data_IF_759932234722
#
_entry.id   IF_759932234722
#
_cell.length_a   1.000
_cell.length_b   1.000
_cell.length_c   1.000
_cell.angle_alpha   90.00
_cell.angle_beta   90.00
_cell.angle_gamma   90.00
#
_symmetry.space_group_name_H-M   'P 1'
#
loop_
_entity.id
_entity.type
_entity.pdbx_description
1 polymer ?
#
# COMPACT_ATOMS: atom_id res chain seq x y z
N UNK A 1 24.79 6.87 12.18
CA UNK A 1 23.87 7.14 11.26
C UNK A 1 22.75 6.04 11.50
N UNK A 2 21.78 6.18 11.11
CA UNK A 2 20.27 5.31 11.21
C UNK A 2 20.32 4.35 10.56
N UNK A 3 20.01 3.23 11.52
CA UNK A 3 19.99 1.79 11.03
C UNK A 3 18.22 1.74 9.88
N UNK A 4 19.05 0.86 8.85
CA UNK A 4 17.86 0.68 7.81
C UNK A 4 17.93 -0.60 7.90
N UNK A 5 16.34 -1.35 7.83
CA UNK A 5 15.99 -2.55 7.36
C UNK A 5 15.40 -2.31 5.73
N UNK A 6 16.19 -3.38 4.45
CA UNK A 6 16.06 -3.42 3.15
C UNK A 6 14.10 -4.00 3.13
N UNK A 7 13.70 -3.88 2.48
CA UNK A 7 12.20 -4.51 2.82
C UNK A 7 12.33 -4.73 1.01
N UNK A 8 10.89 -5.60 0.17
CA UNK A 8 10.78 -5.86 -0.57
C UNK A 8 10.05 -4.41 -1.34
N UNK A 9 9.81 -4.68 -2.91
CA UNK A 9 9.08 -3.87 -3.53
C UNK A 9 7.48 -3.81 -3.74
N UNK A 10 6.95 -5.16 -2.92
CA UNK A 10 5.83 -6.11 -3.29
C UNK A 10 5.69 -6.68 -2.47
N UNK A 11 4.48 -7.54 -2.18
CA UNK A 11 4.12 -8.60 -1.01
C UNK A 11 5.25 -10.25 -1.79
N UNK A 12 5.70 -10.37 -1.26
CA UNK A 12 6.99 -11.86 -1.00
C UNK A 12 6.05 -12.65 -2.17
N UNK A 13 5.07 -13.12 -2.24
CA UNK A 13 4.07 -14.22 -2.84
C UNK A 13 3.91 -13.42 -4.13
N UNK A 14 3.58 -12.06 -4.44
CA UNK A 14 2.96 -11.66 -5.43
C UNK A 14 3.75 -11.64 -6.43
N UNK A 15 3.33 -11.08 -8.28
CA UNK A 15 4.23 -10.79 -9.14
C UNK A 15 4.30 -9.34 -8.70
N UNK A 16 6.07 -9.14 -9.47
CA UNK A 16 5.84 -7.43 -9.59
C UNK A 16 6.81 -7.19 -10.75
N UNK A 17 7.44 -6.20 -11.14
CA UNK A 17 7.72 -5.20 -12.10
C UNK A 17 9.14 -6.15 -12.13
N UNK A 18 9.37 -6.98 -13.37
CA UNK A 18 10.43 -7.50 -13.81
C UNK A 18 11.94 -6.88 -14.40
N UNK A 19 12.58 -6.57 -13.80
CA UNK A 19 13.17 -5.66 -14.40
C UNK A 19 14.23 -6.48 -15.69
N UNK A 20 15.19 -5.62 -16.37
CA UNK A 20 15.28 -6.24 -17.67
C UNK A 20 14.04 -6.97 -18.56
N UNK A 21 13.46 -7.25 -18.47
CA UNK A 21 12.27 -7.80 -19.18
C UNK A 21 11.24 -6.82 -19.57
N UNK A 22 10.77 -5.84 -18.23
CA UNK A 22 10.05 -4.77 -18.52
C UNK A 22 10.33 -3.15 -19.25
N UNK A 23 10.17 -2.61 -19.82
CA UNK A 23 10.67 -1.26 -20.26
C UNK A 23 10.08 0.02 -19.20
N UNK A 24 8.87 -0.62 -18.63
CA UNK A 24 9.08 0.48 -17.62
C UNK A 24 8.77 0.12 -15.98
N UNK A 25 9.54 -0.76 -15.89
CA UNK A 25 9.73 -1.57 -14.40
C UNK A 25 10.26 -0.33 -13.54
N UNK A 26 11.00 0.61 -13.55
CA UNK A 26 11.11 1.68 -13.13
C UNK A 26 9.76 2.29 -12.86
N UNK A 27 9.30 2.73 -13.21
CA UNK A 27 7.72 3.31 -12.76
C UNK A 27 6.84 2.45 -12.30
N UNK A 28 7.03 1.10 -12.60
CA UNK A 28 5.85 0.26 -11.92
C UNK A 28 6.44 -0.26 -11.02
N UNK A 29 7.66 -0.56 -10.34
CA UNK A 29 8.09 -1.15 -9.55
C UNK A 29 7.80 0.20 -8.29
N UNK A 30 7.70 1.62 -8.67
CA UNK A 30 7.98 2.40 -7.34
C UNK A 30 6.49 2.91 -7.33
N UNK A 31 5.51 2.31 -8.18
CA UNK A 31 4.13 2.56 -7.87
C UNK A 31 3.91 1.48 -7.47
N UNK A 32 4.03 0.24 -7.28
CA UNK A 32 4.22 -0.88 -6.42
C UNK A 32 4.72 -0.84 -4.91
N UNK A 33 6.55 0.07 -4.79
CA UNK A 33 6.32 0.08 -3.83
C UNK A 33 5.95 1.12 -2.95
N UNK A 34 5.42 2.05 -3.83
CA UNK A 34 4.31 3.20 -2.60
C UNK A 34 2.76 2.56 -2.01
N UNK A 35 2.59 1.33 -3.01
CA UNK A 35 1.34 0.39 -2.67
C UNK A 35 1.59 -0.47 -1.30
N UNK A 36 2.84 -1.14 -1.35
CA UNK A 36 3.13 -1.82 -0.61
C UNK A 36 3.67 -1.15 0.59
N UNK A 37 4.19 0.23 0.63
CA UNK A 37 4.64 0.95 1.79
C UNK A 37 2.76 0.98 2.16
N UNK A 38 1.66 1.45 1.63
CA UNK A 38 0.52 1.61 2.78
C UNK A 38 -0.33 -0.06 2.72
N UNK A 39 0.11 -0.54 2.29
CA UNK A 39 -0.33 -2.18 2.82
C UNK A 39 0.42 -2.53 4.18
N UNK A 40 1.71 -2.29 4.34
CA UNK A 40 2.48 -2.34 5.76
C UNK A 40 2.15 -1.53 6.88
N UNK A 41 1.48 -0.54 6.11
CA UNK A 41 0.90 0.61 7.20
C UNK A 41 -0.37 -0.15 7.62
N UNK A 42 -1.51 -0.09 6.47
CA UNK A 42 -2.51 -0.67 6.91
C UNK A 42 -3.07 -1.83 7.71
N UNK A 43 -1.49 -2.75 7.83
CA UNK A 43 -1.61 -4.15 8.95
C UNK A 43 -0.84 -3.78 9.55
N UNK A 44 0.08 -2.25 9.66
CA UNK A 44 1.19 -2.72 11.21
C UNK A 44 0.78 -1.38 11.72
N UNK A 45 0.21 -0.20 11.11
CA UNK A 45 -0.14 1.32 11.46
C UNK A 45 0.82 1.82 10.79
N UNK A 46 0.49 3.35 11.39
CA UNK A 46 1.65 4.87 11.07
C UNK A 46 2.97 4.19 12.13
N UNK A 47 3.89 4.66 11.14
CA UNK A 47 4.95 4.11 12.14
C UNK A 47 5.40 4.73 13.00
N UNK A 48 6.09 3.75 14.54
CA UNK A 48 5.80 4.95 15.60
C UNK A 48 7.11 5.98 15.50
N UNK A 49 7.40 6.77 16.73
CA UNK A 49 8.26 7.97 16.57
C UNK A 49 9.73 7.35 16.27
N UNK A 50 10.29 8.28 15.38
CA UNK A 50 11.27 7.90 15.28
C UNK A 50 11.98 6.98 13.80
N UNK A 51 10.43 6.58 13.71
CA UNK A 51 10.79 5.55 12.33
C UNK A 51 10.04 5.70 11.30
N UNK A 52 10.15 5.21 10.14
CA UNK A 52 10.07 6.17 8.96
C UNK A 52 9.74 4.80 7.76
N UNK A 53 8.49 4.58 7.00
CA UNK A 53 8.70 3.43 5.78
C UNK A 53 8.89 4.84 4.73
N UNK A 54 10.22 4.61 3.81
CA UNK A 54 10.46 5.14 2.75
C UNK A 54 10.80 4.57 1.34
N UNK A 55 11.14 5.04 0.56
CA UNK A 55 10.86 4.28 -1.00
C UNK A 55 12.32 4.81 -1.44
N UNK A 56 13.10 3.48 -1.66
CA UNK A 56 14.50 3.66 -2.08
C UNK A 56 14.77 2.94 -3.64
N UNK A 57 15.26 3.74 -5.09
CA UNK A 57 15.62 2.60 -6.31
C UNK A 57 16.88 2.71 -6.38
N UNK A 58 17.25 1.57 -7.01
CA UNK A 58 18.67 1.12 -6.48
C UNK A 58 18.76 0.68 -8.40
N UNK A 59 20.03 1.07 -8.97
CA UNK A 59 20.35 0.95 -10.12
C UNK A 59 21.02 -0.30 -10.05
N UNK A 60 21.03 -1.07 -11.41
CA UNK A 60 21.84 -2.61 -11.25
C UNK A 60 21.78 -1.95 -13.26
N UNK A 61 22.54 -3.29 -13.63
CA UNK A 61 23.00 -3.69 -15.15
C UNK A 61 21.79 -3.76 -16.10
N UNK A 62 20.85 -4.36 -15.43
CA UNK A 62 19.33 -4.53 -15.86
C UNK A 62 18.11 -3.60 -15.93
N UNK A 63 18.55 -2.48 -15.00
CA UNK A 63 17.46 -1.71 -14.67
C UNK A 63 17.47 -0.91 -13.36
N UNK A 64 16.33 -0.61 -12.90
CA UNK A 64 16.18 -0.02 -11.56
C UNK A 64 15.45 -0.90 -11.26
N UNK A 65 15.43 -1.53 -9.55
CA UNK A 65 14.65 -1.98 -8.54
C UNK A 65 14.21 -0.88 -7.62
N UNK A 66 13.32 -0.86 -7.19
CA UNK A 66 12.28 -0.02 -6.20
C UNK A 66 12.09 -0.82 -4.85
N UNK A 67 12.39 -0.52 -3.83
CA UNK A 67 12.24 -1.08 -2.47
C UNK A 67 11.35 0.25 -1.94
N UNK A 68 10.78 -0.86 -0.77
CA UNK A 68 10.66 0.23 0.93
C UNK A 68 11.57 -0.33 1.41
N UNK A 69 11.89 0.72 2.41
CA UNK A 69 12.86 0.63 3.84
C UNK A 69 11.90 0.90 4.72
N UNK A 70 12.53 0.52 6.04
CA UNK A 70 12.49 1.19 7.54
C UNK A 70 13.41 1.66 7.79
N UNK A 71 12.83 2.96 8.25
CA UNK A 71 14.51 3.62 8.80
C UNK A 71 14.08 4.23 10.22
N UNK A 72 14.75 3.25 11.22
CA UNK A 72 14.90 3.16 12.26
C UNK A 72 15.32 4.46 13.10
N UNK A 73 15.06 4.70 14.37
CA UNK A 73 15.53 5.66 15.16
C UNK A 73 16.91 5.34 15.25
N UNK A 74 18.14 6.27 15.98
CA UNK A 74 18.76 6.07 16.21
C UNK A 74 18.99 6.97 17.71
N UNK A 75 18.27 7.03 18.26
CA UNK A 75 17.82 6.77 19.93
C UNK A 75 17.32 5.78 19.94
N UNK A 76 18.24 4.76 20.89
CA UNK A 76 18.09 3.46 21.51
C UNK A 76 16.64 3.29 22.61
N UNK A 77 16.23 4.72 23.02
CA UNK A 77 15.32 4.50 24.05
C UNK A 77 14.01 4.76 23.01
N UNK A 78 13.63 5.14 21.56
CA UNK A 78 12.65 4.54 20.69
C UNK A 78 12.60 3.09 19.93
N UNK A 79 13.58 2.63 20.35
CA UNK A 79 13.64 1.35 19.62
C UNK A 79 12.67 0.08 20.49
N UNK A 80 11.90 -0.11 19.58
CA UNK A 80 10.65 -1.21 18.80
C UNK A 80 10.88 -2.78 18.33
N UNK A 81 12.06 -3.47 18.85
CA UNK A 81 12.00 -4.71 17.94
C UNK A 81 11.04 -5.24 17.55
N UNK A 82 9.94 -5.66 18.31
CA UNK A 82 8.62 -6.06 17.43
C UNK A 82 7.62 -5.29 16.80
N UNK A 83 8.12 -4.28 16.07
CA UNK A 83 7.58 -3.47 15.25
C UNK A 83 8.48 -3.38 14.15
N UNK A 84 10.08 -4.11 14.17
CA UNK A 84 11.07 -3.90 13.48
C UNK A 84 10.79 -5.46 12.02
N UNK A 85 10.68 -5.97 13.38
CA UNK A 85 10.47 -7.79 12.77
C UNK A 85 9.01 -7.83 12.49
N UNK A 86 8.23 -7.36 12.80
CA UNK A 86 6.46 -7.33 11.92
C UNK A 86 6.84 -6.69 11.15
N UNK A 87 7.69 -5.55 10.83
CA UNK A 87 7.58 -5.06 9.25
C UNK A 87 8.66 -5.77 8.68
N UNK A 88 9.79 -6.27 9.13
CA UNK A 88 10.84 -7.24 8.24
C UNK A 88 10.07 -8.17 7.50
N UNK A 89 9.38 -9.15 8.37
CA UNK A 89 7.92 -9.95 8.49
C UNK A 89 7.53 -9.46 6.58
N UNK A 90 7.14 -8.55 6.39
CA UNK A 90 6.11 -8.16 5.75
C UNK A 90 4.75 -9.02 5.34
N UNK A 91 4.70 -8.49 3.96
CA UNK A 91 3.52 -9.75 3.70
C UNK A 91 3.36 -10.61 3.00
N UNK A 92 2.65 -11.60 2.58
CA UNK A 92 2.33 -12.19 1.58
C UNK A 92 1.68 -12.30 0.51
N UNK A 93 0.81 -11.50 0.64
CA UNK A 93 0.02 -11.28 -0.83
C UNK A 93 -0.74 -9.45 -0.03
N UNK A 94 -1.17 -8.74 -0.94
CA UNK A 94 -1.93 -7.61 -1.10
C UNK A 94 -3.17 -7.76 -0.07
N UNK A 95 -3.60 -8.94 -0.18
CA UNK A 95 -5.23 -9.04 0.31
C UNK A 95 -5.10 -8.96 1.64
N UNK A 96 -4.12 -9.32 2.01
CA UNK A 96 -3.77 -9.33 4.01
C UNK A 96 -4.17 -7.94 4.34
N UNK A 97 -4.06 -6.32 4.06
CA UNK A 97 -4.33 -5.80 3.55
C UNK A 97 -5.20 -4.75 3.42
N UNK A 98 -6.41 -5.78 2.49
CA UNK A 98 -7.80 -5.48 1.67
C UNK A 98 -7.04 -4.33 0.68
N UNK A 99 -5.93 -4.33 0.10
CA UNK A 99 -5.19 -4.08 -0.83
C UNK A 99 -5.44 -4.44 -2.27
N UNK A 100 -6.11 -4.13 -3.68
CA UNK A 100 -6.11 -5.03 -4.44
C UNK A 100 -4.16 -4.94 -5.10
N UNK A 101 -3.69 -5.94 -5.98
CA UNK A 101 -2.39 -5.21 -6.37
C UNK A 101 -2.56 -4.01 -7.40
N UNK A 102 -1.80 -2.95 -7.39
CA UNK A 102 -1.78 -2.07 -8.50
C UNK A 102 -1.45 -2.28 -9.71
N UNK A 103 -0.92 -3.53 -10.18
CA UNK A 103 -0.89 -4.11 -11.55
C UNK A 103 -1.06 -6.14 -11.32
N UNK A 104 -1.82 -6.47 -12.64
CA UNK A 104 -1.65 -7.91 -13.29
C UNK A 104 -0.48 -7.83 -14.14
N UNK A 105 -0.20 -8.72 -13.65
CA UNK A 105 0.82 -9.39 -15.03
C UNK A 105 0.56 -10.78 -15.37
N UNK A 106 0.38 -10.61 -16.80
CA UNK A 106 -0.03 -11.92 -17.37
C UNK A 106 1.20 -12.15 -18.61
N UNK A 107 0.44 -13.29 -19.41
CA UNK A 107 1.97 -13.75 -20.49
C UNK A 107 1.84 -12.87 -21.17
N UNK A 108 3.40 -13.08 -21.94
CA UNK A 108 3.73 -12.71 -22.81
C UNK A 108 3.86 -10.79 -22.72
N UNK A 109 4.60 -10.55 -20.99
CA UNK A 109 4.76 -9.52 -20.69
C UNK A 109 3.41 -8.48 -21.00
N UNK A 110 2.36 -8.58 -20.42
CA UNK A 110 0.76 -7.83 -20.77
C UNK A 110 1.03 -7.98 -18.76
N UNK A 111 1.08 -6.49 -18.54
CA UNK A 111 0.70 -5.86 -17.68
C UNK A 111 -0.30 -4.77 -17.98
N UNK A 112 -1.37 -4.86 -16.85
CA UNK A 112 -2.54 -3.92 -16.75
C UNK A 112 -2.66 -3.33 -15.41
N UNK A 113 -2.20 -1.93 -15.61
CA UNK A 113 -2.28 -1.50 -14.30
C UNK A 113 -4.64 -1.10 -13.78
N UNK A 114 -4.36 -1.46 -12.61
CA UNK A 114 -5.84 -0.81 -11.90
C UNK A 114 -6.33 0.47 -12.09
N UNK A 115 -5.07 1.34 -12.24
CA UNK A 115 -5.61 2.68 -12.81
C UNK A 115 -4.58 3.44 -13.37
N UNK A 116 -3.99 3.78 -14.61
CA UNK A 116 -3.55 3.98 -15.96
C UNK A 116 -2.98 5.25 -14.90
N UNK A 117 -3.02 6.23 -14.87
CA UNK A 117 -2.95 7.61 -13.91
C UNK A 117 -2.74 7.97 -12.68
N UNK A 118 -2.68 6.49 -11.69
CA UNK A 118 -2.08 6.30 -10.14
C UNK A 118 -2.74 5.04 -9.93
N UNK A 119 -1.72 3.74 -10.21
CA UNK A 119 -2.12 2.56 -9.62
C UNK A 119 -1.93 2.09 -8.23
N UNK A 120 -0.93 3.26 -7.54
CA UNK A 120 -1.08 3.54 -5.85
C UNK A 120 -1.78 4.11 -5.04
N UNK A 121 -2.38 5.21 -5.90
CA UNK A 121 -3.37 5.59 -5.20
C UNK A 121 -5.08 5.00 -5.34
N UNK A 122 -5.00 4.10 -6.22
CA UNK A 122 -6.23 3.95 -6.58
C UNK A 122 -6.26 2.19 -5.76
N UNK A 123 -5.34 1.71 -5.32
CA UNK A 123 -5.16 0.87 -4.54
C UNK A 123 -5.61 0.90 -3.25
N UNK A 124 -5.01 2.19 -2.87
CA UNK A 124 -4.95 2.57 -1.24
C UNK A 124 -7.04 2.84 -1.09
N UNK A 125 -7.29 3.67 -2.18
CA UNK A 125 -8.83 4.38 -2.38
C UNK A 125 -9.85 3.28 -2.14
N UNK A 126 -9.41 2.10 -2.64
CA UNK A 126 -9.92 0.81 -3.15
C UNK A 126 -9.90 0.00 -1.81
N UNK A 127 -8.56 0.34 -0.93
CA UNK A 127 -9.03 0.14 0.42
C UNK A 127 -9.24 0.17 1.70
N UNK A 128 -9.82 1.84 1.15
CA UNK A 128 -10.33 2.79 2.46
C UNK A 128 -11.72 2.61 2.16
N UNK A 129 -12.59 2.16 0.62
CA UNK A 129 -13.54 2.07 0.49
C UNK A 129 -14.35 0.29 0.62
N UNK A 130 -13.11 -0.48 0.61
CA UNK A 130 -13.15 -1.80 0.75
C UNK A 130 -13.64 -1.90 2.78
N UNK A 131 -12.55 -1.38 3.48
CA UNK A 131 -12.58 -1.43 4.97
C UNK A 131 -13.67 -0.38 5.05
N UNK A 132 -14.35 0.15 4.58
CA UNK A 132 -15.04 1.45 5.33
C UNK A 132 -16.47 0.41 6.31
N UNK A 133 -16.60 1.12 7.27
CA UNK A 133 -18.10 0.66 8.39
C UNK A 133 -19.01 0.89 7.31
N UNK A 134 -19.92 0.00 7.92
CA UNK A 134 -21.76 0.57 7.96
C UNK A 134 -22.01 2.23 7.73
N UNK A 135 -23.03 2.30 7.25
CA UNK A 135 -23.77 3.55 7.44
C UNK A 135 -23.87 4.43 9.14
N UNK A 136 -24.39 3.58 9.56
CA UNK A 136 -24.24 3.12 11.00
C UNK A 136 -23.28 2.92 11.92
N UNK A 137 -21.93 3.33 11.36
CA UNK A 137 -20.55 3.51 11.49
C UNK A 137 -19.63 2.11 12.36
N UNK A 138 -20.72 0.75 12.30
CA UNK A 138 -20.08 -0.74 12.89
C UNK A 138 -19.14 -1.21 11.33
N UNK A 139 -18.36 -1.87 11.97
CA UNK A 139 -17.18 -2.43 11.02
C UNK A 139 -17.67 -3.99 10.91
N UNK A 140 -17.63 -4.53 9.82
CA UNK A 140 -17.83 -6.25 9.76
C UNK A 140 -16.82 -7.12 10.34
N UNK A 141 -15.67 -6.51 10.65
CA UNK A 141 -14.46 -7.14 10.64
C UNK A 141 -13.84 -6.21 11.76
N UNK A 142 -12.95 -6.29 12.61
CA UNK A 142 -12.28 -5.90 13.50
C UNK A 142 -11.09 -5.52 12.55
N UNK A 143 -10.60 -6.33 12.00
CA UNK A 143 -9.51 -6.32 10.49
C UNK A 143 -9.53 -4.90 9.95
N UNK A 144 -10.92 -4.73 9.35
CA UNK A 144 -11.72 -3.68 8.47
C UNK A 144 -11.56 -2.33 9.70
N UNK A 145 -11.98 -2.27 10.89
CA UNK A 145 -11.44 -1.57 11.70
C UNK A 145 -10.30 -0.75 11.91
N UNK A 146 -9.61 -1.72 12.25
CA UNK A 146 -7.51 -1.16 12.30
C UNK A 146 -7.39 -1.08 10.85
N UNK A 147 -7.39 -1.84 9.61
CA UNK A 147 -6.86 -1.28 8.23
C UNK A 147 -7.37 0.31 7.83
N UNK A 148 -9.13 0.56 8.01
CA UNK A 148 -9.84 2.01 8.02
C UNK A 148 -8.91 3.10 8.59
N UNK A 149 -8.76 2.64 9.91
CA UNK A 149 -8.20 3.67 10.97
C UNK A 149 -6.63 3.75 10.54
N UNK A 150 -5.87 2.78 9.86
CA UNK A 150 -4.65 3.04 10.04
C UNK A 150 -4.28 4.03 8.57
N UNK A 151 -5.09 3.64 7.67
CA UNK A 151 -4.90 4.25 6.24
C UNK A 151 -5.19 5.31 5.69
N UNK A 152 -6.69 5.63 6.83
CA UNK A 152 -6.86 7.02 7.53
C UNK A 152 -6.05 8.00 7.92
N UNK A 153 -5.54 7.59 8.85
CA UNK A 153 -4.03 8.50 9.94
C UNK A 153 -3.17 8.48 8.76
N UNK A 154 -2.52 7.65 7.98
CA UNK A 154 -1.18 7.86 6.78
C UNK A 154 -1.90 8.84 5.89
N UNK A 155 -3.05 8.84 5.14
CA UNK A 155 -3.24 8.84 4.04
C UNK A 155 -4.41 9.33 4.08
N UNK A 156 -4.98 11.12 4.94
CA UNK A 156 -5.71 11.61 4.90
C UNK A 156 -6.51 12.30 3.40
N UNK A 157 -5.67 12.74 2.68
CA UNK A 157 -6.10 13.15 1.30
C UNK A 157 -6.57 11.84 0.22
N UNK A 158 -5.91 10.84 0.17
CA UNK A 158 -6.81 9.37 -0.22
C UNK A 158 -8.13 8.88 0.16
N UNK A 159 -8.37 9.46 2.14
CA UNK A 159 -9.41 9.21 2.76
C UNK A 159 -10.75 9.98 2.20
N UNK A 160 -10.37 11.52 1.95
CA UNK A 160 -11.09 12.32 1.77
C UNK A 160 -11.75 11.77 -0.11
N UNK A 161 -10.60 11.25 -0.56
CA UNK A 161 -11.44 11.08 -2.26
C UNK A 161 -12.21 9.43 -2.15
N UNK A 162 -11.58 8.69 -1.14
CA UNK A 162 -13.04 7.62 -0.99
C UNK A 162 -14.27 8.28 -0.25
N UNK A 163 -13.86 9.10 0.46
CA UNK A 163 -15.37 9.28 1.37
C UNK A 163 -16.17 10.05 0.10
N UNK A 164 -15.30 10.92 -0.76
CA UNK A 164 -16.14 11.86 -2.26
C UNK A 164 -16.92 10.45 -2.75
N UNK A 165 -16.19 9.44 -3.50
CA UNK A 165 -16.32 8.31 -4.19
C UNK A 165 -17.71 7.34 -3.42
N UNK A 166 -18.02 7.08 -2.21
CA UNK A 166 -19.00 6.56 -1.47
C UNK A 166 -20.30 7.42 -1.89
N UNK A 167 -19.86 9.03 -1.34
CA UNK A 167 -21.65 9.51 -1.26
C UNK A 167 -21.80 9.96 -2.84
N UNK A 168 -21.12 9.81 -3.71
CA UNK A 168 -21.42 9.71 -5.13
C UNK A 168 -22.26 8.35 -5.55
N UNK A 169 -21.48 7.04 -5.33
CA UNK A 169 -22.62 6.08 -5.60
C UNK A 169 -24.04 5.62 -4.65
N UNK A 170 -23.93 6.13 -3.17
CA UNK A 170 -24.98 6.98 -2.56
C UNK A 170 -26.17 7.24 -3.17
N UNK A 171 -25.85 8.48 -3.81
CA UNK A 171 -26.83 9.76 -4.57
C UNK A 171 -26.91 8.71 -5.64
N UNK A 172 -25.94 8.17 -6.96
CA UNK A 172 -26.77 7.19 -8.25
C UNK A 172 -27.58 6.73 -7.42
N UNK A 173 -27.56 5.44 -6.78
CA UNK A 173 -28.54 4.74 -6.25
C UNK A 173 -29.82 5.06 -5.68
N UNK A 174 -30.26 6.28 -5.32
CA UNK A 174 -31.49 6.87 -5.11
C UNK A 174 -31.58 6.93 -6.45
N UNK A 175 -31.26 7.90 -7.48
CA UNK A 175 -31.43 8.09 -8.52
C UNK A 175 -32.32 7.20 -9.33
N UNK A 176 -31.60 6.21 -9.22
CA UNK A 176 -32.23 5.19 -10.28
C UNK A 176 -33.46 4.22 -9.75
N UNK A 177 -33.91 4.72 -8.45
CA UNK A 177 -34.91 3.92 -8.03
C UNK A 177 -36.48 4.85 -7.64
N UNK A 178 -36.49 5.55 -9.07
CA UNK A 178 -37.50 6.41 -9.35
C UNK A 178 -37.94 5.72 -10.70
#
# INVERSE_FOLDING_TARGET
MPRIIELSGTPWDEPSAQIGHDPDAPVRGREEALAYRAALIAMFGVPPEGYALTIAGHDHDFGRYTVVRLVCPADSALHDEAYEVLVEQGLAHWHEAVMPAPYTYGPNRACEAICASGPSREAIERALIASRPAPDGTFALDLFRKIHANLRAAYPAHAARADQRIAAIHAQTDSTRH
#
